data_IF_589186901774
#
_entry.id   IF_589186901774
#
_cell.length_a   1.000
_cell.length_b   1.000
_cell.length_c   1.000
_cell.angle_alpha   90.00
_cell.angle_beta   90.00
_cell.angle_gamma   90.00
#
_symmetry.space_group_name_H-M   'P 1'
#
loop_
_entity.id
_entity.type
_entity.pdbx_description
1 polymer ?
#
# COMPACT_ATOMS: atom_id res chain seq x y z
N UNK A 1 33.63 -30.59 -14.33
CA UNK A 1 32.62 -30.21 -15.69
C UNK A 1 31.67 -31.20 -16.23
N UNK A 2 31.73 -32.20 -15.06
CA UNK A 2 30.82 -33.51 -15.35
C UNK A 2 29.58 -33.35 -14.92
N UNK A 3 28.95 -32.42 -13.68
CA UNK A 3 27.76 -32.05 -12.87
C UNK A 3 27.04 -31.18 -13.57
N UNK A 4 27.40 -30.21 -14.92
CA UNK A 4 26.10 -29.83 -15.62
C UNK A 4 26.05 -29.91 -16.74
N UNK A 5 26.83 -31.20 -16.93
CA UNK A 5 26.16 -32.02 -18.64
C UNK A 5 24.85 -33.34 -17.71
N UNK A 6 25.01 -33.53 -16.48
CA UNK A 6 24.13 -33.85 -15.91
C UNK A 6 22.56 -33.41 -15.61
N UNK A 7 22.30 -32.10 -15.32
CA UNK A 7 21.66 -31.35 -15.41
C UNK A 7 21.25 -30.96 -16.85
N UNK A 8 21.96 -30.60 -17.50
CA UNK A 8 20.75 -30.60 -19.03
C UNK A 8 20.54 -31.60 -19.78
N UNK A 9 21.30 -32.89 -19.43
CA UNK A 9 20.44 -34.02 -19.77
C UNK A 9 18.89 -34.62 -19.11
N UNK A 10 18.82 -33.97 -17.76
CA UNK A 10 17.62 -34.19 -17.00
C UNK A 10 16.74 -33.67 -17.51
N UNK A 11 16.56 -31.93 -18.11
CA UNK A 11 16.05 -31.37 -18.61
C UNK A 11 15.13 -31.57 -20.28
N UNK A 12 16.24 -32.43 -20.88
CA UNK A 12 16.18 -32.87 -22.40
C UNK A 12 14.60 -33.67 -22.65
N UNK A 13 14.27 -34.71 -21.54
CA UNK A 13 13.65 -35.88 -21.64
C UNK A 13 11.99 -35.67 -21.37
N UNK A 14 11.76 -34.34 -21.05
CA UNK A 14 10.29 -33.60 -20.80
C UNK A 14 10.13 -32.91 -21.77
N UNK A 15 10.29 -32.41 -23.01
CA UNK A 15 10.35 -31.90 -24.06
C UNK A 15 9.58 -32.32 -25.38
N UNK A 16 9.85 -33.62 -25.32
CA UNK A 16 9.23 -34.14 -26.73
C UNK A 16 8.15 -35.62 -26.34
N UNK A 17 7.03 -35.40 -26.06
CA UNK A 17 6.27 -36.49 -26.36
C UNK A 17 4.87 -35.52 -26.59
N UNK A 18 3.65 -35.60 -27.93
CA UNK A 18 2.70 -35.37 -27.81
C UNK A 18 1.85 -33.94 -28.33
N UNK A 19 2.01 -34.21 -30.11
CA UNK A 19 0.54 -33.29 -30.98
C UNK A 19 -0.02 -34.57 -31.61
N UNK A 20 -0.84 -34.13 -32.05
CA UNK A 20 -2.42 -33.34 -32.43
C UNK A 20 -3.51 -33.71 -32.06
N UNK A 21 -4.47 -32.91 -31.53
CA UNK A 21 -6.21 -33.39 -31.36
C UNK A 21 -7.25 -32.03 -31.78
N UNK A 22 -7.35 -32.18 -32.36
CA UNK A 22 -8.61 -31.39 -33.56
C UNK A 22 -9.39 -30.35 -32.54
N UNK A 23 -9.29 -28.72 -32.80
CA UNK A 23 -10.19 -28.02 -32.75
C UNK A 23 -12.05 -28.42 -33.29
N UNK A 24 -12.62 -28.90 -32.93
CA UNK A 24 -13.91 -28.89 -33.07
C UNK A 24 -14.85 -27.69 -32.76
N UNK A 25 -15.95 -27.47 -33.66
CA UNK A 25 -16.78 -26.18 -33.49
C UNK A 25 -17.04 -25.66 -31.82
N UNK A 26 -17.80 -24.52 -31.61
CA UNK A 26 -17.72 -24.31 -30.89
C UNK A 26 -19.61 -24.49 -31.16
N UNK A 27 -20.04 -25.39 -30.22
CA UNK A 27 -21.77 -25.18 -29.92
C UNK A 27 -22.01 -25.36 -28.46
N UNK A 28 -23.02 -24.38 -28.40
CA UNK A 28 -23.79 -24.11 -27.23
C UNK A 28 -23.63 -23.75 -25.73
N UNK A 29 -23.97 -22.32 -25.79
CA UNK A 29 -24.41 -22.03 -24.68
C UNK A 29 -25.25 -22.51 -23.43
N UNK A 30 -24.70 -22.90 -22.68
CA UNK A 30 -25.60 -23.74 -20.87
C UNK A 30 -25.54 -22.45 -20.35
N UNK A 31 -27.16 -22.35 -19.55
CA UNK A 31 -27.29 -21.54 -18.52
C UNK A 31 -26.68 -21.43 -17.20
N UNK A 32 -26.09 -21.12 -16.91
CA UNK A 32 -26.13 -20.38 -15.27
C UNK A 32 -25.82 -21.54 -14.22
N UNK A 33 -25.06 -21.94 -13.88
CA UNK A 33 -24.54 -22.68 -12.77
C UNK A 33 -24.92 -21.69 -11.07
N UNK A 34 -25.52 -21.80 -10.55
CA UNK A 34 -25.79 -21.48 -8.62
C UNK A 34 -24.18 -21.21 -8.68
N UNK A 35 -23.57 -20.46 -8.09
CA UNK A 35 -22.13 -20.92 -7.19
C UNK A 35 -23.05 -21.36 -5.89
N UNK A 36 -22.07 -22.84 -5.00
CA UNK A 36 -22.46 -23.23 -4.44
C UNK A 36 -21.69 -22.72 -3.41
N UNK A 37 -22.69 -21.87 -2.23
CA UNK A 37 -21.80 -21.99 -1.03
C UNK A 37 -20.92 -22.80 -0.43
N UNK A 38 -19.58 -22.88 -0.19
CA UNK A 38 -18.62 -23.75 0.78
C UNK A 38 -19.34 -24.07 1.89
N UNK A 39 -20.32 -24.34 2.34
CA UNK A 39 -20.35 -24.63 4.19
C UNK A 39 -21.86 -25.80 3.96
N UNK A 40 -21.49 -27.11 3.55
CA UNK A 40 -22.66 -27.73 3.81
C UNK A 40 -21.93 -28.87 4.67
N UNK A 41 -21.66 -28.43 6.37
CA UNK A 41 -22.04 -29.57 7.45
C UNK A 41 -23.43 -29.00 8.04
N UNK A 42 -24.04 -30.09 8.32
CA UNK A 42 -25.27 -29.95 8.53
C UNK A 42 -24.74 -30.45 10.51
N UNK A 43 -24.90 -29.20 11.10
CA UNK A 43 -25.32 -29.13 12.58
C UNK A 43 -25.89 -29.95 13.25
N UNK A 44 -26.00 -31.23 13.89
CA UNK A 44 -27.38 -32.07 14.05
C UNK A 44 -27.68 -31.40 15.73
N UNK A 45 -28.45 -31.10 15.82
CA UNK A 45 -28.76 -30.70 17.31
C UNK A 45 -29.74 -31.67 17.96
N UNK A 46 -29.35 -32.44 19.21
CA UNK A 46 -30.04 -33.49 19.51
C UNK A 46 -31.53 -32.99 20.09
N UNK A 47 -32.72 -33.65 19.70
CA UNK A 47 -33.77 -33.58 20.02
C UNK A 47 -33.98 -33.88 21.55
N UNK A 48 -34.56 -32.58 22.35
CA UNK A 48 -35.38 -32.93 23.48
C UNK A 48 -36.39 -32.98 23.88
N UNK A 49 -36.56 -34.18 24.61
CA UNK A 49 -37.51 -34.75 24.77
C UNK A 49 -38.37 -34.39 25.13
N UNK A 50 -40.20 -34.14 25.31
CA UNK A 50 -41.19 -33.58 26.06
C UNK A 50 -41.72 -34.19 27.36
N UNK A 51 -41.62 -33.82 28.11
CA UNK A 51 -42.92 -34.10 29.02
C UNK A 51 -42.35 -33.33 30.50
N UNK A 52 -43.55 -32.36 30.55
CA UNK A 52 -44.60 -32.00 32.22
C UNK A 52 -44.18 -30.77 32.80
N UNK A 53 -44.62 -29.80 32.97
CA UNK A 53 -44.97 -29.55 34.08
C UNK A 53 -44.97 -27.87 34.13
N UNK A 54 -46.02 -26.74 34.33
CA UNK A 54 -46.53 -25.27 34.08
C UNK A 54 -45.97 -24.73 35.37
N UNK A 55 -45.65 -23.93 35.19
CA UNK A 55 -45.26 -22.55 36.30
C UNK A 55 -44.98 -21.14 35.32
N UNK A 56 -45.53 -19.81 35.58
CA UNK A 56 -45.46 -18.89 34.79
C UNK A 56 -44.35 -18.32 35.78
N UNK A 57 -43.21 -17.85 35.07
CA UNK A 57 -42.05 -17.03 35.53
C UNK A 57 -41.62 -16.11 34.40
N UNK A 58 -41.46 -14.97 35.02
CA UNK A 58 -41.67 -13.22 34.15
C UNK A 58 -40.50 -13.46 32.97
N UNK A 59 -40.57 -13.03 31.99
CA UNK A 59 -39.80 -13.14 30.94
C UNK A 59 -38.42 -12.49 31.61
N UNK A 60 -38.02 -13.48 31.36
CA UNK A 60 -35.93 -13.16 31.19
C UNK A 60 -35.25 -13.95 30.04
N UNK A 61 -35.39 -12.04 29.38
CA UNK A 61 -35.12 -12.57 27.83
C UNK A 61 -34.22 -13.48 27.75
N UNK A 62 -34.35 -15.02 27.09
CA UNK A 62 -33.38 -15.81 27.05
C UNK A 62 -32.44 -15.47 26.25
N UNK A 63 -31.26 -15.56 26.80
CA UNK A 63 -30.20 -15.64 25.53
C UNK A 63 -30.25 -15.49 23.90
N UNK A 64 -30.94 -16.71 23.37
CA UNK A 64 -31.53 -16.57 22.21
C UNK A 64 -32.31 -15.51 21.47
N UNK A 65 -33.18 -15.04 22.41
CA UNK A 65 -34.16 -13.72 22.15
C UNK A 65 -33.31 -12.21 21.75
N UNK A 66 -32.18 -12.45 22.82
CA UNK A 66 -31.65 -11.43 22.51
C UNK A 66 -30.11 -11.60 21.41
N UNK A 67 -29.35 -12.29 20.93
CA UNK A 67 -29.10 -12.65 19.64
C UNK A 67 -30.17 -12.04 18.75
N UNK A 68 -30.98 -12.81 18.46
CA UNK A 68 -32.24 -12.58 17.23
C UNK A 68 -32.36 -10.70 17.52
N UNK A 69 -32.34 -10.16 18.78
CA UNK A 69 -32.85 -8.51 18.38
C UNK A 69 -31.72 -8.06 18.14
N UNK A 70 -30.54 -8.53 18.30
CA UNK A 70 -28.69 -8.28 18.18
C UNK A 70 -28.57 -8.26 16.66
N UNK A 71 -29.46 -9.72 16.07
CA UNK A 71 -28.88 -9.56 14.62
C UNK A 71 -30.06 -8.66 13.82
N UNK A 72 -31.35 -8.32 14.20
CA UNK A 72 -32.18 -7.23 13.85
C UNK A 72 -31.88 -6.13 13.34
N UNK A 73 -31.16 -5.48 14.73
CA UNK A 73 -30.44 -4.20 14.67
C UNK A 73 -29.59 -4.10 14.13
N UNK A 74 -28.40 -4.74 13.85
CA UNK A 74 -27.61 -4.92 12.93
C UNK A 74 -27.93 -4.63 11.67
N UNK A 75 -28.91 -5.67 11.06
CA UNK A 75 -29.25 -6.05 9.62
C UNK A 75 -29.66 -3.91 9.59
N UNK A 76 -30.85 -3.67 10.42
CA UNK A 76 -31.47 -2.74 10.08
C UNK A 76 -29.91 -1.00 10.00
N UNK A 77 -29.55 -1.43 11.08
CA UNK A 77 -28.33 -0.38 10.52
C UNK A 77 -27.39 -0.85 9.46
N UNK A 78 -27.18 -1.59 8.67
CA UNK A 78 -26.44 -1.65 7.49
C UNK A 78 -27.57 -1.05 6.35
N UNK A 79 -28.56 -1.43 6.68
CA UNK A 79 -29.39 -1.36 5.74
C UNK A 79 -30.01 -0.16 5.66
N UNK A 80 -29.54 0.81 7.16
CA UNK A 80 -29.67 2.27 7.03
C UNK A 80 -28.10 3.14 6.62
N UNK A 81 -27.41 2.17 5.48
CA UNK A 81 -25.90 2.57 5.48
C UNK A 81 -25.45 1.93 3.98
N UNK A 82 -26.60 1.36 3.12
CA UNK A 82 -26.42 1.01 1.82
C UNK A 82 -26.63 2.21 1.20
N UNK A 83 -25.48 1.87 0.22
CA UNK A 83 -25.16 3.18 -0.71
C UNK A 83 -26.62 3.43 -1.60
N UNK A 84 -26.87 4.33 -2.16
CA UNK A 84 -28.34 4.61 -3.23
C UNK A 84 -27.88 3.65 -4.24
N UNK A 85 -26.97 3.39 -4.92
CA UNK A 85 -26.80 2.38 -6.12
C UNK A 85 -26.92 1.05 -5.83
N UNK A 86 -26.65 0.43 -4.60
CA UNK A 86 -27.02 -0.28 -3.83
C UNK A 86 -25.72 -1.23 -2.90
N UNK A 87 -24.45 -0.63 -2.98
CA UNK A 87 -23.30 -1.64 -2.14
C UNK A 87 -23.00 -0.79 -1.41
N UNK A 88 -22.39 -1.41 -0.55
CA UNK A 88 -21.71 -1.30 1.20
C UNK A 88 -20.21 -0.82 0.91
N UNK A 89 -19.85 0.32 1.45
CA UNK A 89 -18.32 0.58 1.54
C UNK A 89 -18.02 1.24 3.17
N UNK A 90 -16.91 0.67 3.50
CA UNK A 90 -16.44 1.22 4.83
C UNK A 90 -15.20 2.28 4.40
N UNK A 91 -14.95 3.21 5.36
CA UNK A 91 -13.30 3.58 5.60
C UNK A 91 -12.20 1.99 5.39
N UNK A 92 -11.79 2.06 4.47
CA UNK A 92 -9.97 1.38 4.73
C UNK A 92 -9.45 2.25 5.59
N UNK A 93 -9.26 1.58 6.89
CA UNK A 93 -8.09 2.65 7.43
C UNK A 93 -6.80 2.06 7.45
N UNK A 94 -6.05 2.84 7.43
CA UNK A 94 -4.77 2.65 7.28
C UNK A 94 -3.64 3.02 8.30
N UNK A 95 -2.25 3.31 8.58
CA UNK A 95 -1.46 3.99 9.03
C UNK A 95 -1.38 5.53 8.39
N UNK A 96 -0.35 6.34 9.50
CA UNK A 96 -0.45 7.76 9.07
C UNK A 96 1.15 7.99 7.89
N UNK A 97 1.46 6.92 7.51
CA UNK A 97 2.23 6.85 6.47
C UNK A 97 1.79 7.45 4.60
N UNK A 98 0.55 7.32 4.39
CA UNK A 98 -0.14 7.40 2.98
C UNK A 98 -0.32 8.82 3.41
N UNK A 99 -1.19 9.50 4.41
CA UNK A 99 -0.94 10.73 4.96
C UNK A 99 -0.01 11.75 5.15
N UNK A 100 0.92 11.13 5.39
CA UNK A 100 2.47 11.63 5.19
C UNK A 100 3.21 11.58 3.89
N UNK A 101 3.16 10.91 2.74
CA UNK A 101 3.22 10.77 1.81
C UNK A 101 2.66 11.69 1.01
N UNK A 102 1.59 11.56 1.12
CA UNK A 102 0.47 12.60 0.54
C UNK A 102 0.79 14.09 0.44
N UNK A 103 1.32 14.56 1.58
CA UNK A 103 1.56 16.11 2.04
C UNK A 103 2.87 16.46 0.85
N UNK A 104 3.91 15.03 1.71
CA UNK A 104 5.15 15.05 0.52
C UNK A 104 4.53 15.39 -0.71
N UNK A 105 3.79 14.45 -1.76
CA UNK A 105 3.42 14.30 -3.04
C UNK A 105 3.21 15.81 -3.18
N UNK A 106 2.36 16.42 -2.89
CA UNK A 106 1.93 17.95 -2.85
C UNK A 106 2.99 18.66 -3.13
N UNK A 107 3.81 18.87 -2.23
CA UNK A 107 5.03 19.12 -1.93
C UNK A 107 5.42 19.18 -3.12
N UNK A 108 6.41 18.07 -3.33
CA UNK A 108 7.01 17.83 -4.61
C UNK A 108 6.34 17.66 -6.29
N UNK A 109 5.01 17.73 -6.07
CA UNK A 109 4.84 18.44 -7.51
C UNK A 109 4.26 20.13 -7.45
N UNK A 110 4.52 21.05 -6.59
CA UNK A 110 4.41 22.09 -6.57
C UNK A 110 2.98 22.44 -6.25
N UNK A 111 1.95 21.87 -5.54
CA UNK A 111 0.47 21.89 -5.45
C UNK A 111 0.09 21.50 -3.89
N UNK A 112 0.73 22.35 -2.91
CA UNK A 112 0.00 22.42 -1.82
C UNK A 112 -1.24 23.27 -1.71
N UNK A 113 -2.11 22.13 -0.94
CA UNK A 113 -3.61 22.96 -0.53
C UNK A 113 -3.33 23.58 1.26
N UNK A 114 -3.48 24.80 1.11
CA UNK A 114 -3.25 24.72 2.48
C UNK A 114 -4.08 24.78 3.50
N UNK A 115 -5.05 24.96 3.20
CA UNK A 115 -6.65 24.25 3.96
C UNK A 115 -6.68 22.25 4.29
N UNK A 116 -6.08 21.94 2.93
CA UNK A 116 -5.54 20.22 3.39
C UNK A 116 -4.47 20.08 4.23
N UNK A 117 -3.60 20.63 4.09
CA UNK A 117 -2.41 20.93 4.78
C UNK A 117 -2.58 20.76 6.46
N UNK A 118 -3.08 21.95 6.59
CA UNK A 118 -3.66 22.05 8.24
C UNK A 118 -4.31 20.87 8.75
N UNK A 119 -5.37 20.28 8.24
CA UNK A 119 -5.92 19.10 8.49
C UNK A 119 -5.46 17.70 8.44
N UNK A 120 -4.43 17.73 7.56
CA UNK A 120 -3.59 16.48 7.69
C UNK A 120 -2.56 16.44 8.68
N UNK A 121 -1.79 17.81 8.60
CA UNK A 121 -1.22 18.38 10.46
C UNK A 121 -1.90 17.75 11.25
N UNK A 122 -2.93 18.02 11.61
CA UNK A 122 -3.98 17.92 12.94
C UNK A 122 -4.03 16.28 12.63
N UNK A 123 -4.10 15.69 11.83
CA UNK A 123 -4.34 14.14 11.84
C UNK A 123 -2.75 13.42 12.07
N UNK A 124 -1.76 13.98 11.69
CA UNK A 124 -0.52 13.26 11.88
C UNK A 124 -0.07 13.75 13.66
N UNK A 125 -0.77 14.94 13.97
CA UNK A 125 -1.00 15.59 15.67
C UNK A 125 -0.92 14.57 16.65
N UNK A 126 -2.41 13.84 16.18
CA UNK A 126 -4.16 13.22 16.33
C UNK A 126 -3.30 11.81 17.06
N UNK A 127 -2.66 11.10 15.79
CA UNK A 127 -1.95 9.61 15.86
C UNK A 127 -0.73 9.37 16.56
N UNK A 128 -0.36 10.54 17.16
CA UNK A 128 1.24 10.63 17.74
C UNK A 128 1.11 10.09 19.04
N UNK A 129 1.67 8.80 19.34
CA UNK A 129 1.77 7.71 20.79
C UNK A 129 2.57 8.84 21.51
N UNK A 130 1.87 8.27 22.98
CA UNK A 130 2.59 9.02 24.30
C UNK A 130 4.08 9.21 24.27
N UNK A 131 4.90 7.93 24.02
CA UNK A 131 6.39 7.53 23.53
C UNK A 131 6.83 8.75 22.10
N UNK A 132 6.07 9.46 21.62
CA UNK A 132 6.74 10.66 20.61
C UNK A 132 6.18 9.53 19.19
N UNK A 133 6.34 8.27 18.90
CA UNK A 133 6.17 7.79 17.70
C UNK A 133 4.60 8.03 16.71
N UNK A 134 4.39 6.99 15.78
CA UNK A 134 3.34 6.55 15.38
C UNK A 134 3.13 4.67 14.97
N UNK A 135 2.52 4.60 15.14
CA UNK A 135 2.42 2.60 14.63
C UNK A 135 2.21 2.99 13.66
N UNK A 136 2.11 1.96 13.19
CA UNK A 136 1.56 1.21 11.89
C UNK A 136 0.31 0.07 11.67
N UNK A 137 -0.52 0.36 13.20
CA UNK A 137 -1.70 -0.48 13.28
C UNK A 137 -2.04 -0.19 14.46
N UNK A 138 -3.73 0.07 14.60
CA UNK A 138 -4.19 0.24 15.86
C UNK A 138 -3.89 -0.01 17.38
N UNK A 139 -2.94 0.35 17.73
CA UNK A 139 -2.80 0.01 19.58
C UNK A 139 -1.10 -0.58 19.24
N UNK A 140 -0.41 -0.52 18.36
CA UNK A 140 0.11 -1.36 17.79
C UNK A 140 1.96 0.33 18.85
N UNK A 141 3.03 -0.33 19.16
CA UNK A 141 4.10 0.45 18.94
C UNK A 141 4.47 1.07 18.07
N UNK A 142 5.37 2.19 18.71
CA UNK A 142 6.35 3.17 17.40
C UNK A 142 6.83 2.10 16.63
N UNK A 143 6.55 2.56 15.06
CA UNK A 143 7.17 1.81 13.97
C UNK A 143 8.56 2.99 13.67
N UNK A 144 9.78 3.07 13.20
CA UNK A 144 10.47 3.74 12.75
C UNK A 144 10.42 4.35 11.23
N UNK A 145 10.19 4.07 10.23
CA UNK A 145 9.53 4.31 8.98
C UNK A 145 8.09 5.28 8.95
N UNK A 146 7.17 5.01 9.70
CA UNK A 146 6.07 5.98 9.87
C UNK A 146 6.31 6.84 10.74
N UNK A 147 7.23 6.80 12.00
CA UNK A 147 7.83 7.65 12.45
C UNK A 147 8.55 8.78 11.73
N UNK A 148 9.43 8.42 11.03
CA UNK A 148 10.19 9.14 10.55
C UNK A 148 9.54 9.90 9.02
N UNK A 149 8.41 9.23 8.11
CA UNK A 149 7.89 10.13 7.29
C UNK A 149 6.66 10.79 8.16
N UNK A 150 6.40 10.24 9.55
CA UNK A 150 5.51 11.40 10.00
C UNK A 150 6.15 12.91 10.70
N UNK A 151 7.21 12.88 10.92
CA UNK A 151 8.09 14.09 11.37
C UNK A 151 8.12 14.54 10.19
N UNK A 152 8.73 14.00 9.38
CA UNK A 152 9.25 14.80 8.23
C UNK A 152 8.45 15.57 7.59
N UNK A 153 6.66 14.95 7.28
CA UNK A 153 6.03 15.60 7.13
C UNK A 153 5.16 16.68 7.94
N UNK A 154 5.30 17.03 9.01
CA UNK A 154 5.03 17.76 9.86
C UNK A 154 6.20 19.04 9.81
N UNK A 155 7.58 18.96 9.70
CA UNK A 155 8.43 19.36 9.38
C UNK A 155 8.13 20.54 8.24
N UNK A 156 8.21 19.74 6.75
CA UNK A 156 7.65 19.96 5.62
C UNK A 156 6.60 21.17 5.27
N UNK A 157 5.25 20.23 6.21
CA UNK A 157 4.41 21.44 6.53
C UNK A 157 4.69 22.59 7.37
N UNK A 158 6.18 22.91 7.59
CA UNK A 158 6.07 24.25 8.56
C UNK A 158 5.93 24.06 9.88
N UNK A 159 5.94 22.75 10.84
CA UNK A 159 5.91 22.61 12.36
C UNK A 159 7.07 23.13 12.71
N UNK A 160 7.74 23.55 13.48
CA UNK A 160 8.97 23.62 14.74
C UNK A 160 9.22 22.31 14.87
N UNK A 161 10.75 22.23 14.62
CA UNK A 161 11.58 20.86 15.54
C UNK A 161 11.40 21.44 17.27
N UNK A 162 11.76 22.24 17.56
CA UNK A 162 11.23 22.53 19.02
C UNK A 162 9.96 22.46 19.74
N UNK A 163 9.03 22.50 18.79
CA UNK A 163 7.63 21.87 19.45
C UNK A 163 8.06 21.14 20.44
N UNK A 164 7.27 20.86 22.08
CA UNK A 164 7.22 19.88 22.37
C UNK A 164 7.02 18.05 22.14
N UNK A 165 6.53 18.15 21.13
CA UNK A 165 5.92 17.12 20.49
C UNK A 165 6.62 16.45 19.68
N UNK A 166 7.33 17.58 18.72
CA UNK A 166 8.34 17.16 17.92
C UNK A 166 9.58 16.49 18.22
N UNK A 167 10.06 17.93 19.61
CA UNK A 167 11.20 16.80 20.13
C UNK A 167 11.27 15.07 21.06
N UNK A 168 9.86 15.07 21.54
CA UNK A 168 9.64 13.63 21.95
C UNK A 168 9.73 12.50 20.66
N UNK A 169 9.30 13.17 19.61
CA UNK A 169 9.16 12.07 18.11
C UNK A 169 10.83 12.02 17.71
N UNK A 170 11.53 12.71 17.51
CA UNK A 170 12.95 13.13 17.26
C UNK A 170 13.72 12.25 18.28
N UNK A 171 13.47 11.97 19.93
CA UNK A 171 14.22 11.97 20.98
C UNK A 171 13.61 9.65 20.42
N UNK A 172 12.55 9.69 20.11
CA UNK A 172 12.34 8.31 19.98
C UNK A 172 12.74 7.84 18.53
N UNK A 173 12.47 8.68 17.58
CA UNK A 173 13.02 8.27 16.29
C UNK A 173 14.63 7.69 16.63
N UNK A 174 15.32 8.44 17.06
CA UNK A 174 16.69 8.63 17.57
C UNK A 174 17.05 7.20 18.12
N UNK A 175 16.14 6.73 19.60
CA UNK A 175 15.96 5.43 20.12
C UNK A 175 15.93 4.74 19.47
N UNK A 176 15.40 4.55 18.03
CA UNK A 176 14.93 3.29 17.51
C UNK A 176 15.96 3.25 16.37
N UNK A 177 16.98 3.83 16.31
CA UNK A 177 18.68 4.09 15.49
C UNK A 177 18.10 5.16 14.57
N UNK A 178 16.90 5.46 13.97
CA UNK A 178 17.30 6.85 13.41
C UNK A 178 16.47 6.44 12.47
N UNK A 179 16.72 7.76 11.52
CA UNK A 179 16.62 7.97 10.16
C UNK A 179 17.26 6.39 9.15
N UNK A 180 18.67 5.83 9.38
CA UNK A 180 19.14 4.81 9.26
C UNK A 180 18.52 3.59 9.20
N UNK A 181 17.56 3.15 10.10
CA UNK A 181 16.74 1.89 10.37
C UNK A 181 15.44 1.93 9.33
N UNK A 182 15.42 3.09 8.71
CA UNK A 182 13.73 3.06 8.17
C UNK A 182 14.02 2.06 6.78
N UNK A 183 12.84 2.08 6.38
CA UNK A 183 12.53 0.68 5.18
C UNK A 183 12.62 1.35 4.06
N UNK A 184 13.10 0.92 2.71
CA UNK A 184 13.57 1.22 1.70
C UNK A 184 12.64 2.66 0.89
N UNK A 185 11.09 2.33 0.96
CA UNK A 185 10.29 3.20 0.80
C UNK A 185 10.33 4.37 1.14
N UNK A 186 10.34 4.70 2.28
CA UNK A 186 10.71 5.65 3.35
C UNK A 186 12.14 6.49 2.59
N UNK A 187 13.22 5.46 2.63
CA UNK A 187 14.34 6.01 2.06
C UNK A 187 14.53 6.53 1.20
N UNK A 188 13.70 5.94 -0.25
CA UNK A 188 13.58 6.49 -1.17
C UNK A 188 12.45 7.99 -1.30
N UNK A 189 11.89 8.13 -0.72
CA UNK A 189 11.01 9.36 -0.25
C UNK A 189 11.64 10.97 -0.19
N UNK A 190 12.90 9.98 0.86
CA UNK A 190 13.41 11.24 1.59
C UNK A 190 14.64 11.05 0.39
N UNK A 191 14.97 10.67 -0.09
CA UNK A 191 15.96 10.77 -1.14
C UNK A 191 15.34 11.78 -2.35
N UNK A 192 13.91 11.36 -2.63
CA UNK A 192 13.49 12.73 -3.30
C UNK A 192 13.75 14.36 -2.94
N UNK A 193 13.82 14.45 -1.83
CA UNK A 193 13.66 15.41 -1.19
C UNK A 193 15.09 16.41 -0.86
N UNK A 194 16.41 15.50 -0.84
CA UNK A 194 17.88 14.94 -1.33
C UNK A 194 17.96 15.04 1.17
N UNK A 195 16.86 14.53 1.74
CA UNK A 195 17.05 13.76 2.95
C UNK A 195 17.42 12.62 2.95
N UNK A 196 18.35 12.18 1.98
CA UNK A 196 18.81 10.69 2.19
C UNK A 196 19.58 10.42 0.61
N UNK A 197 20.53 9.80 1.18
CA UNK A 197 21.65 9.83 -0.39
C UNK A 197 21.13 8.70 -1.08
N UNK A 198 20.87 8.67 -2.60
CA UNK A 198 21.20 7.44 -3.33
C UNK A 198 21.63 6.42 -2.91
N UNK A 199 22.81 6.23 -2.71
CA UNK A 199 23.71 5.22 -2.08
C UNK A 199 23.33 4.33 -1.30
N UNK A 200 22.68 4.67 -0.32
CA UNK A 200 22.15 4.05 0.73
C UNK A 200 20.26 3.66 0.19
N UNK A 201 20.08 3.63 -1.07
CA UNK A 201 18.72 2.97 -1.15
C UNK A 201 19.39 2.11 -2.80
N UNK A 202 18.14 0.71 -2.24
CA UNK A 202 18.45 -0.24 -3.04
C UNK A 202 18.25 -0.17 -4.75
N UNK A 203 19.03 -0.22 -5.24
CA UNK A 203 19.01 0.02 -6.97
C UNK A 203 18.23 -0.94 -8.09
N UNK A 204 17.27 -0.15 -8.48
CA UNK A 204 16.09 -0.72 -9.20
C UNK A 204 16.42 -0.34 -10.57
N UNK A 205 17.11 -0.91 -11.23
CA UNK A 205 17.13 -0.83 -13.15
C UNK A 205 15.69 -0.37 -13.83
N UNK A 206 15.53 -0.08 -14.37
CA UNK A 206 14.32 0.14 -15.20
C UNK A 206 14.14 -0.94 -16.56
N UNK A 207 15.71 -1.17 -16.84
CA UNK A 207 15.89 -2.20 -17.97
C UNK A 207 14.96 -3.81 -17.70
N UNK A 208 14.93 -3.72 -16.44
CA UNK A 208 14.12 -4.68 -15.63
C UNK A 208 12.85 -4.81 -16.83
N UNK A 209 12.01 -4.09 -17.47
CA UNK A 209 11.03 -4.41 -17.70
C UNK A 209 11.37 -4.68 -19.56
N UNK A 210 13.00 -4.91 -20.15
CA UNK A 210 12.78 -5.52 -21.39
C UNK A 210 13.29 -7.14 -20.80
N UNK A 211 13.28 -7.63 -19.40
CA UNK A 211 13.37 -8.68 -19.55
C UNK A 211 12.36 -10.12 -19.73
N UNK A 212 12.73 -11.43 -20.47
CA UNK A 212 11.36 -12.25 -21.31
C UNK A 212 10.70 -12.44 -19.68
N UNK A 213 9.34 -12.50 -20.03
CA UNK A 213 8.50 -13.19 -19.06
C UNK A 213 7.95 -14.23 -18.34
N UNK A 214 9.54 -15.51 -18.78
CA UNK A 214 9.85 -16.30 -18.47
C UNK A 214 10.79 -16.41 -17.20
N UNK A 215 11.62 -15.69 -17.05
CA UNK A 215 12.45 -15.20 -16.25
C UNK A 215 12.50 -14.86 -15.03
N UNK A 216 13.19 -15.31 -14.58
CA UNK A 216 12.65 -15.24 -12.69
C UNK A 216 12.91 -14.07 -12.53
N UNK A 217 13.14 -12.55 -12.40
CA UNK A 217 13.56 -11.64 -12.45
C UNK A 217 12.85 -10.49 -13.25
N UNK A 218 11.91 -11.12 -14.09
CA UNK A 218 10.90 -10.68 -14.95
C UNK A 218 9.90 -9.70 -13.82
N UNK A 219 9.39 -8.49 -14.21
CA UNK A 219 9.06 -7.56 -13.52
C UNK A 219 7.47 -8.40 -14.07
N UNK A 220 7.06 -9.04 -14.44
CA UNK A 220 5.39 -10.16 -14.71
C UNK A 220 5.93 -11.62 -13.84
N UNK A 221 7.01 -11.81 -13.09
CA UNK A 221 6.89 -12.86 -12.14
C UNK A 221 6.40 -12.24 -11.02
N UNK A 222 6.36 -10.75 -10.04
CA UNK A 222 5.75 -10.41 -9.69
C UNK A 222 4.31 -9.84 -9.33
N UNK A 223 3.77 -9.79 -8.18
CA UNK A 223 2.21 -9.64 -7.81
C UNK A 223 1.60 -8.51 -9.30
N UNK A 224 0.12 -8.54 -9.49
CA UNK A 224 -0.18 -7.47 -9.57
C UNK A 224 0.05 -5.99 -9.03
N UNK A 225 -0.17 -5.89 -7.62
CA UNK A 225 -0.51 -4.65 -6.89
C UNK A 225 1.13 -4.02 -7.12
N UNK A 226 2.18 -4.98 -6.86
CA UNK A 226 3.47 -4.44 -6.60
C UNK A 226 4.24 -3.92 -8.52
N UNK A 227 3.95 -4.74 -9.38
CA UNK A 227 4.20 -4.05 -10.56
C UNK A 227 3.40 -2.76 -10.89
N UNK A 228 2.27 -2.63 -10.38
CA UNK A 228 1.48 -1.14 -10.72
C UNK A 228 2.26 -0.36 -9.52
N UNK A 229 2.79 -0.59 -8.20
CA UNK A 229 3.46 0.45 -7.65
C UNK A 229 4.90 0.41 -8.77
N UNK A 230 6.02 -0.61 -8.76
CA UNK A 230 6.98 -0.58 -9.34
C UNK A 230 7.21 -0.06 -10.12
N UNK A 231 6.46 -0.35 -11.16
CA UNK A 231 6.65 0.00 -12.69
C UNK A 231 6.98 1.83 -13.06
N UNK A 232 6.15 2.82 -12.63
CA UNK A 232 6.11 3.94 -12.17
C UNK A 232 7.60 4.61 -11.38
N UNK A 233 7.73 3.64 -10.56
CA UNK A 233 8.83 3.86 -9.37
C UNK A 233 10.25 3.63 -10.35
N UNK A 234 10.35 2.56 -10.58
CA UNK A 234 11.12 2.73 -12.07
C UNK A 234 11.72 3.81 -12.79
N UNK A 235 10.61 4.14 -13.45
CA UNK A 235 10.74 6.11 -14.12
C UNK A 235 11.20 6.73 -13.01
N UNK A 236 10.29 7.11 -11.99
CA UNK A 236 11.11 8.19 -10.83
C UNK A 236 12.63 7.86 -10.43
N UNK A 237 13.09 6.77 -10.62
CA UNK A 237 14.29 6.09 -9.84
C UNK A 237 15.14 6.02 -10.74
N UNK A 238 15.04 6.04 -12.17
CA UNK A 238 15.73 6.47 -13.42
C UNK A 238 16.26 8.05 -13.84
N UNK A 239 15.17 8.52 -13.49
CA UNK A 239 15.28 10.33 -13.40
C UNK A 239 16.12 11.24 -12.10
N UNK A 240 15.39 10.34 -11.01
CA UNK A 240 16.45 10.81 -9.71
C UNK A 240 16.07 12.47 -9.55
N UNK A 241 14.50 12.88 -9.56
CA UNK A 241 14.10 14.21 -9.63
C UNK A 241 14.56 14.37 -7.93
N UNK A 242 15.21 15.38 -7.75
CA UNK A 242 15.28 16.04 -6.33
C UNK A 242 14.24 17.62 -6.04
N UNK A 243 13.47 17.28 -5.35
CA UNK A 243 12.68 18.56 -4.72
C UNK A 243 13.45 18.90 -4.06
N UNK A 244 13.66 20.66 -4.01
CA UNK A 244 14.45 20.94 -2.58
C UNK A 244 13.98 21.73 -2.16
N UNK A 245 14.38 21.61 -0.88
CA UNK A 245 13.56 21.85 0.56
C UNK A 245 14.53 22.79 1.40
N UNK A 246 13.91 24.30 1.84
CA UNK A 246 14.83 24.90 3.31
C UNK A 246 15.60 24.32 4.01
N UNK A 247 16.55 24.64 4.71
CA UNK A 247 17.27 23.63 5.44
C UNK A 247 17.02 23.47 6.88
N UNK A 248 16.07 24.48 7.24
CA UNK A 248 14.99 24.49 8.57
C UNK A 248 13.75 23.54 8.70
N UNK A 249 13.57 22.89 7.34
CA UNK A 249 12.33 21.71 7.02
C UNK A 249 12.87 20.30 6.72
N UNK A 250 14.30 20.38 7.03
CA UNK A 250 15.53 19.30 6.89
C UNK A 250 15.47 18.31 7.57
N UNK A 251 15.82 17.30 8.02
CA UNK A 251 15.77 16.21 8.69
C UNK A 251 17.00 15.74 9.07
N UNK A 252 18.15 16.44 9.31
CA UNK A 252 19.14 16.28 10.10
C UNK A 252 19.69 15.64 11.61
N UNK A 253 18.73 16.23 12.11
CA UNK A 253 18.40 15.67 13.52
C UNK A 253 17.59 14.34 13.80
N UNK A 254 17.12 14.12 13.09
CA UNK A 254 17.24 12.04 12.73
C UNK A 254 18.34 11.64 12.65
N UNK A 255 19.31 11.67 12.03
CA UNK A 255 20.70 10.91 11.92
C UNK A 255 21.22 10.70 12.93
N UNK A 256 21.92 9.40 13.51
CA UNK A 256 22.32 9.04 14.84
C UNK A 256 23.57 9.82 14.68
N UNK A 257 24.17 9.99 13.47
CA UNK A 257 25.87 10.34 13.10
C UNK A 257 25.40 11.64 12.15
N UNK A 258 26.74 12.26 11.87
CA UNK A 258 26.64 13.63 10.85
C UNK A 258 26.40 12.37 9.27
N UNK A 259 25.39 12.95 8.46
CA UNK A 259 25.16 12.60 7.15
C UNK A 259 26.61 12.13 6.80
N UNK A 260 27.17 13.15 6.23
CA UNK A 260 28.52 12.96 5.86
C UNK A 260 29.28 11.62 6.35
N UNK A 261 29.50 11.41 7.08
CA UNK A 261 29.74 10.18 7.73
C UNK A 261 29.42 9.05 7.85
N UNK A 262 28.02 8.71 6.88
CA UNK A 262 27.06 7.80 7.40
C UNK A 262 28.02 6.41 6.18
N UNK A 263 27.84 5.54 6.62
CA UNK A 263 28.33 4.57 5.96
C UNK A 263 27.56 3.46 5.53
N UNK A 264 26.97 3.58 4.55
CA UNK A 264 25.61 2.90 4.19
C UNK A 264 25.46 1.17 4.30
N UNK A 265 26.73 0.75 3.94
CA UNK A 265 27.08 -0.80 3.58
C UNK A 265 26.42 -0.95 5.23
N UNK A 266 26.79 -0.41 6.44
CA UNK A 266 26.41 -1.00 7.53
C UNK A 266 25.34 -0.80 8.36
N UNK A 267 23.92 -0.30 7.22
CA UNK A 267 22.66 -0.40 7.71
C UNK A 267 21.26 -1.00 6.68
N UNK A 268 20.65 -1.44 7.48
CA UNK A 268 19.86 -2.36 6.16
C UNK A 268 19.37 -1.55 4.94
N UNK A 269 19.38 -1.82 3.87
CA UNK A 269 19.30 -3.25 3.51
C UNK A 269 20.46 -3.70 3.58
N UNK A 270 21.65 -3.16 3.55
CA UNK A 270 23.03 -3.48 3.63
C UNK A 270 23.90 -4.20 4.33
N UNK A 271 23.24 -4.03 5.63
CA UNK A 271 23.94 -4.62 6.66
C UNK A 271 24.18 -6.15 6.29
N UNK A 272 25.44 -6.46 5.78
CA UNK A 272 25.61 -8.14 5.65
C UNK A 272 25.64 -9.25 6.86
N UNK A 273 24.96 -10.28 7.04
CA UNK A 273 24.42 -11.29 7.61
C UNK A 273 26.17 -11.74 7.73
N UNK A 274 26.42 -12.29 9.17
CA UNK A 274 27.41 -12.83 9.62
C UNK A 274 27.82 -13.84 9.00
N UNK A 275 26.71 -14.62 7.89
CA UNK A 275 27.69 -16.13 7.45
C UNK A 275 27.26 -15.17 6.03
N UNK A 276 28.82 -15.90 4.88
CA UNK A 276 29.02 -15.69 3.64
C UNK A 276 28.14 -15.74 2.52
N UNK A 277 27.59 -16.96 2.89
CA UNK A 277 26.64 -17.01 1.77
C UNK A 277 25.20 -17.42 1.87
N UNK A 278 24.91 -16.36 2.41
CA UNK A 278 23.27 -15.80 2.18
C UNK A 278 22.54 -15.62 1.23
N UNK A 279 21.22 -16.03 0.26
CA UNK A 279 20.74 -15.25 -0.15
C UNK A 279 20.54 -13.54 -0.01
N UNK A 280 21.00 -13.07 1.05
CA UNK A 280 20.41 -11.15 1.50
C UNK A 280 21.82 -10.77 0.67
N UNK A 281 23.51 -11.32 1.25
CA UNK A 281 24.53 -10.90 0.95
C UNK A 281 24.64 -11.62 -0.85
N UNK A 282 23.68 -12.62 -1.71
CA UNK A 282 23.79 -12.41 -2.53
C UNK A 282 23.53 -11.06 -3.78
N UNK A 283 21.88 -10.74 -2.46
CA UNK A 283 21.51 -9.66 -3.53
C UNK A 283 22.63 -7.89 -2.69
N UNK A 284 22.36 -8.21 -2.15
CA UNK A 284 23.77 -6.87 -1.48
C UNK A 284 24.97 -7.05 -2.71
N UNK A 285 25.41 -7.93 -2.84
CA UNK A 285 26.18 -7.52 -4.23
C UNK A 285 25.62 -7.54 -5.72
N UNK A 286 24.82 -8.00 -5.46
CA UNK A 286 24.09 -7.73 -6.75
C UNK A 286 23.82 -6.09 -7.02
N UNK A 287 23.42 -5.76 -6.09
CA UNK A 287 22.84 -4.12 -5.79
C UNK A 287 24.45 -3.02 -6.02
N UNK A 288 25.44 -3.69 -5.31
CA UNK A 288 26.56 -3.11 -5.93
C UNK A 288 26.94 -3.18 -7.35
N UNK A 289 27.07 -4.13 -7.52
CA UNK A 289 27.01 -4.25 -9.90
C UNK A 289 25.92 -3.50 -10.05
N UNK A 290 24.61 -3.41 -10.06
CA UNK A 290 23.81 -2.83 -10.77
C UNK A 290 24.08 -0.93 -10.17
N UNK A 291 24.43 -0.59 -9.31
CA UNK A 291 24.83 0.49 -8.91
C UNK A 291 26.20 0.99 -9.84
N UNK A 292 27.19 0.30 -10.26
CA UNK A 292 28.56 0.12 -10.78
C UNK A 292 27.49 0.21 -12.47
N UNK A 293 26.66 -0.45 -13.02
CA UNK A 293 26.26 -0.08 -14.37
C UNK A 293 25.33 1.24 -14.09
N UNK A 294 25.31 1.78 -13.33
CA UNK A 294 24.21 2.80 -13.36
C UNK A 294 25.02 3.78 -13.73
N UNK A 295 26.27 4.07 -12.93
CA UNK A 295 27.54 5.09 -13.71
C UNK A 295 27.63 5.51 -14.83
N UNK A 296 27.24 4.22 -15.81
CA UNK A 296 27.36 4.11 -17.27
C UNK A 296 26.80 3.26 -17.86
N UNK A 297 25.63 3.83 -17.88
CA UNK A 297 24.57 2.92 -18.11
C UNK A 297 24.61 2.35 -19.59
N UNK A 298 23.51 1.20 -20.39
CA UNK A 298 23.55 1.43 -21.94
C UNK A 298 22.46 2.86 -22.34
N UNK A 299 22.35 3.52 -23.19
CA UNK A 299 21.56 4.49 -23.00
C UNK A 299 20.62 4.20 -23.93
N UNK A 300 20.76 3.51 -25.12
CA UNK A 300 19.45 2.75 -25.92
C UNK A 300 18.97 2.15 -25.28
N UNK A 301 18.98 1.11 -23.91
CA UNK A 301 18.94 0.03 -23.88
C UNK A 301 17.57 0.70 -22.82
N UNK A 302 18.24 1.92 -21.50
CA UNK A 302 17.56 2.70 -20.68
C UNK A 302 16.54 3.44 -21.55
N UNK A 303 16.37 3.82 -22.66
CA UNK A 303 15.72 5.20 -23.62
C UNK A 303 14.60 3.64 -23.68
N UNK A 304 14.68 2.80 -24.41
CA UNK A 304 13.87 1.66 -24.81
C UNK A 304 13.30 1.10 -23.64
N UNK A 305 13.76 0.74 -22.27
CA UNK A 305 13.00 0.48 -21.25
C UNK A 305 12.25 1.41 -20.50
N UNK A 306 12.11 3.02 -20.31
CA UNK A 306 11.58 3.86 -20.04
C UNK A 306 10.65 4.29 -20.86
N UNK A 307 10.91 4.09 -22.45
CA UNK A 307 9.47 4.11 -23.07
C UNK A 307 8.54 3.19 -23.22
N UNK A 308 9.12 1.42 -22.37
CA UNK A 308 8.24 0.12 -22.28
C UNK A 308 7.45 0.76 -21.10
N UNK A 309 8.46 0.99 -19.52
CA UNK A 309 7.36 1.45 -18.43
C UNK A 309 6.30 2.49 -18.65
N UNK A 310 6.72 4.07 -19.62
CA UNK A 310 5.61 4.75 -19.28
C UNK A 310 4.43 4.29 -20.51
N UNK A 311 4.99 3.64 -21.28
CA UNK A 311 3.82 3.08 -22.48
C UNK A 311 2.92 2.09 -21.69
N UNK A 312 3.25 1.45 -20.50
CA UNK A 312 2.61 0.68 -19.81
C UNK A 312 1.71 1.04 -18.68
N UNK A 313 2.32 2.32 -17.64
CA UNK A 313 1.77 3.16 -17.07
C UNK A 313 0.66 4.11 -17.50
N UNK A 314 0.98 5.03 -19.09
CA UNK A 314 -0.25 5.52 -19.43
C UNK A 314 -1.30 4.21 -19.90
N UNK A 315 -0.79 3.27 -20.41
CA UNK A 315 -2.14 2.57 -21.14
C UNK A 315 -3.23 2.38 -19.40
N UNK A 316 -2.55 2.07 -18.65
CA UNK A 316 -2.87 1.28 -17.34
C UNK A 316 -3.69 2.52 -16.69
N UNK A 317 -3.18 3.27 -16.42
CA UNK A 317 -3.85 4.91 -15.73
C UNK A 317 -5.08 5.76 -16.62
N UNK A 318 -5.52 4.83 -18.02
CA UNK A 318 -6.61 5.13 -18.90
C UNK A 318 -8.26 5.44 -17.98
N UNK A 319 -8.14 3.99 -17.15
CA UNK A 319 -9.41 3.60 -16.51
C UNK A 319 -9.67 4.75 -15.67
N UNK A 320 -10.62 4.45 -14.91
CA UNK A 320 -11.26 5.02 -13.87
C UNK A 320 -10.45 4.61 -12.36
N UNK A 321 -10.14 5.22 -11.12
CA UNK A 321 -10.00 4.60 -9.99
C UNK A 321 -8.47 4.29 -10.28
N UNK A 322 -7.40 5.11 -11.32
CA UNK A 322 -5.97 5.33 -10.65
C UNK A 322 -5.43 3.76 -10.94
N UNK A 323 -3.90 3.67 -10.61
CA UNK A 323 -3.10 2.94 -11.12
C UNK A 323 -3.29 1.86 -10.22
N UNK A 324 -3.92 0.37 -10.55
CA UNK A 324 -3.81 -0.54 -9.56
C UNK A 324 -4.94 -0.36 -8.65
N UNK A 325 -5.51 0.72 -8.10
CA UNK A 325 -6.66 1.64 -7.17
C UNK A 325 -5.94 1.11 -6.44
N UNK A 326 -4.63 1.66 -5.74
CA UNK A 326 -3.92 2.00 -4.72
C UNK A 326 -3.17 2.84 -4.60
N UNK A 327 -3.56 3.62 -3.34
CA UNK A 327 -2.59 4.98 -3.58
C UNK A 327 -1.16 4.89 -3.45
N UNK A 328 -0.07 3.98 -3.37
CA UNK A 328 1.64 3.90 -3.75
C UNK A 328 1.62 4.37 -5.23
N UNK A 329 0.62 3.21 -6.18
CA UNK A 329 0.86 3.05 -7.46
C UNK A 329 -0.05 4.76 -8.00
N UNK A 330 -0.68 5.07 -7.79
CA UNK A 330 -1.37 6.46 -7.92
C UNK A 330 -0.01 7.76 -7.87
N UNK A 331 0.32 7.64 -6.94
CA UNK A 331 1.55 8.68 -6.11
C UNK A 331 2.57 8.54 -7.28
N UNK A 332 3.40 7.24 -7.41
CA UNK A 332 4.49 7.18 -7.92
C UNK A 332 4.14 7.24 -9.58
N UNK A 333 2.79 7.00 -10.38
CA UNK A 333 2.56 7.48 -11.54
C UNK A 333 2.50 9.04 -11.16
N UNK A 334 1.58 9.51 -10.63
CA UNK A 334 2.24 11.09 -10.86
C UNK A 334 3.44 12.11 -11.23
N UNK A 335 4.08 11.39 -10.11
CA UNK A 335 5.69 11.70 -9.94
C UNK A 335 6.25 11.02 -11.15
N UNK A 336 6.24 10.01 -11.79
CA UNK A 336 6.38 9.31 -13.09
C UNK A 336 6.33 10.82 -14.24
N UNK A 337 4.76 10.91 -14.13
CA UNK A 337 4.35 11.70 -15.59
C UNK A 337 5.20 12.87 -15.36
N UNK A 338 5.23 13.76 -14.42
CA UNK A 338 6.66 14.89 -14.28
C UNK A 338 7.48 14.46 -14.83
N UNK A 339 8.17 13.62 -14.12
CA UNK A 339 9.30 12.91 -14.66
C UNK A 339 9.78 13.32 -16.45
N UNK A 340 8.06 12.71 -17.04
CA UNK A 340 8.29 12.53 -18.38
C UNK A 340 7.77 13.54 -19.13
N UNK A 341 8.11 14.69 -18.29
CA UNK A 341 7.53 16.11 -18.75
C UNK A 341 5.97 16.36 -19.22
N UNK A 342 5.30 15.53 -18.43
CA UNK A 342 4.13 16.34 -18.95
C UNK A 342 3.23 17.47 -17.31
N UNK A 343 2.64 18.22 -18.32
CA UNK A 343 2.63 19.77 -17.55
C UNK A 343 1.42 19.17 -16.62
N UNK A 344 1.46 20.29 -15.41
CA UNK A 344 0.32 20.21 -14.52
C UNK A 344 -0.87 20.23 -14.48
N UNK A 345 -1.30 21.07 -16.31
CA UNK A 345 -2.80 20.90 -16.94
C UNK A 345 -3.06 19.81 -17.70
N UNK A 346 -2.27 18.70 -17.61
CA UNK A 346 -2.13 17.76 -18.80
C UNK A 346 -3.66 17.18 -18.34
N UNK A 347 -4.46 16.47 -18.69
CA UNK A 347 -5.83 15.90 -18.45
C UNK A 347 -5.67 14.90 -17.63
N UNK A 348 -4.88 13.61 -18.04
CA UNK A 348 -4.30 12.87 -17.19
C UNK A 348 -3.38 13.20 -15.94
N UNK A 349 -2.76 13.99 -15.40
CA UNK A 349 -2.06 14.63 -14.57
C UNK A 349 -3.57 15.22 -13.58
N UNK A 350 -4.24 15.74 -13.96
CA UNK A 350 -5.35 16.46 -13.77
C UNK A 350 -5.82 15.58 -12.71
N UNK A 351 -6.69 14.64 -13.66
CA UNK A 351 -7.36 12.77 -13.61
C UNK A 351 -6.62 12.28 -12.43
N UNK A 352 -5.18 11.53 -12.30
CA UNK A 352 -4.30 11.23 -11.67
C UNK A 352 -4.26 11.58 -10.08
N UNK A 353 -4.17 13.43 -10.06
CA UNK A 353 -4.05 14.04 -8.79
C UNK A 353 -5.92 13.77 -7.88
N UNK A 354 -6.82 13.71 -9.01
CA UNK A 354 -7.99 13.77 -8.58
C UNK A 354 -8.21 12.54 -8.00
N UNK A 355 -8.00 11.36 -8.75
CA UNK A 355 -8.39 9.97 -8.26
C UNK A 355 -7.32 9.92 -7.01
N UNK A 356 -6.32 10.45 -6.56
CA UNK A 356 -6.04 10.35 -5.23
C UNK A 356 -6.86 11.23 -3.91
N UNK A 357 -7.14 12.70 -4.16
CA UNK A 357 -8.08 13.18 -3.92
C UNK A 357 -8.94 12.71 -3.49
N UNK A 358 -10.01 11.35 -4.59
CA UNK A 358 -11.22 10.83 -3.80
C UNK A 358 -10.62 9.77 -2.95
N UNK A 359 -9.96 9.61 -2.67
CA UNK A 359 -8.40 9.16 -1.23
C UNK A 359 -9.13 9.57 0.11
N UNK A 360 -9.73 10.83 0.13
CA UNK A 360 -9.70 11.55 1.12
C UNK A 360 -10.57 11.45 2.22
N UNK A 361 -10.29 11.31 3.45
CA UNK A 361 -11.44 10.69 4.91
C UNK A 361 -11.27 12.04 5.25
N UNK A 362 -12.54 12.41 5.76
CA UNK A 362 -13.03 13.81 6.27
C UNK A 362 -13.35 13.01 7.57
N UNK A 363 -12.56 13.46 8.67
CA UNK A 363 -13.63 13.27 10.03
C UNK A 363 -13.44 14.15 11.01
N UNK A 364 -13.92 14.00 12.04
CA UNK A 364 -13.54 15.19 13.14
C UNK A 364 -12.97 14.41 14.92
N UNK A 365 -11.75 15.11 14.74
CA UNK A 365 -10.96 14.46 16.62
C UNK A 365 -11.23 15.31 17.47
N UNK A 366 -11.27 15.06 18.40
CA UNK A 366 -10.81 15.83 19.78
C UNK A 366 -9.58 16.13 19.83
N UNK A 367 -8.95 17.12 19.70
CA UNK A 367 -8.01 17.86 20.00
C UNK A 367 -7.68 18.91 21.24
N UNK A 368 -7.20 19.12 22.10
CA UNK A 368 -7.36 20.27 23.32
C UNK A 368 -8.36 20.28 23.72
N UNK A 369 -9.22 19.68 23.77
CA UNK A 369 -10.68 20.01 24.26
C UNK A 369 -12.03 20.08 23.26
N UNK A 370 -11.20 20.42 21.75
CA UNK A 370 -11.86 20.83 20.52
C UNK A 370 -12.07 19.85 19.69
N UNK A 371 -13.42 19.69 19.04
CA UNK A 371 -13.52 19.31 18.13
C UNK A 371 -12.98 20.20 16.56
N UNK A 372 -12.03 19.39 16.24
CA UNK A 372 -11.37 20.09 15.10
C UNK A 372 -11.18 19.05 13.94
N UNK A 373 -11.15 20.09 12.46
CA UNK A 373 -11.40 18.25 11.33
C UNK A 373 -10.25 17.94 10.88
N UNK A 374 -9.89 16.94 10.06
CA UNK A 374 -9.23 16.04 9.99
C UNK A 374 -9.33 15.67 8.39
N UNK A 375 -7.91 15.74 7.97
CA UNK A 375 -8.18 14.54 6.73
C UNK A 375 -6.54 13.32 6.66
N UNK A 376 -7.21 12.80 6.11
CA UNK A 376 -6.52 11.69 5.84
C UNK A 376 -6.98 10.81 5.13
N UNK A 377 -5.91 9.77 4.31
CA UNK A 377 -5.80 9.17 2.89
C UNK A 377 -5.99 7.38 3.50
N UNK A 378 -7.15 7.11 3.19
CA UNK A 378 -7.22 5.60 3.10
C UNK A 378 -6.08 4.60 1.34
N UNK A 379 -6.14 3.76 1.76
CA UNK A 379 -5.14 3.11 0.93
C UNK A 379 -6.00 2.93 -0.74
N UNK A 380 -6.73 2.39 -0.42
CA UNK A 380 -8.09 1.98 -1.18
C UNK A 380 -9.10 1.79 -0.82
N UNK A 381 -10.17 2.06 -2.01
CA UNK A 381 -11.88 1.31 -1.62
C UNK A 381 -12.13 0.07 -1.94
N UNK A 382 -13.25 -0.65 -0.46
CA UNK A 382 -13.55 -1.74 -0.82
C UNK A 382 -15.04 -2.52 -1.19
N UNK A 383 -15.78 -1.61 -2.03
CA UNK A 383 -17.18 -1.72 -2.29
C UNK A 383 -17.55 -2.83 -2.25
N UNK A 384 -16.81 -3.61 -3.53
CA UNK A 384 -17.09 -4.75 -3.70
C UNK A 384 -16.71 -6.06 -2.51
N UNK A 385 -15.86 -5.51 -2.12
CA UNK A 385 -15.72 -6.76 -0.56
C UNK A 385 -16.88 -6.97 0.23
N UNK A 386 -17.29 -5.42 0.68
CA UNK A 386 -17.67 -5.05 1.92
C UNK A 386 -18.84 -5.63 1.27
N UNK A 387 -19.42 -5.48 0.06
CA UNK A 387 -20.79 -5.59 -0.17
C UNK A 387 -21.05 -7.30 -0.23
N UNK A 388 -19.69 -7.79 -1.05
CA UNK A 388 -20.49 -9.82 -1.10
C UNK A 388 -20.33 -10.21 0.13
N UNK A 389 -19.21 -10.05 0.75
CA UNK A 389 -19.43 -10.44 2.87
C UNK A 389 -20.50 -10.01 3.16
N UNK A 390 -21.11 -8.62 3.30
CA UNK A 390 -22.53 -8.39 3.98
C UNK A 390 -23.75 -8.93 3.47
N UNK A 391 -23.57 -8.77 2.07
CA UNK A 391 -24.71 -9.80 1.40
C UNK A 391 -24.73 -11.05 1.66
N UNK A 392 -23.82 -11.76 1.79
CA UNK A 392 -23.71 -13.01 2.23
C UNK A 392 -23.98 -13.46 4.07
N UNK A 393 -23.58 -12.58 4.53
CA UNK A 393 -24.37 -12.11 6.67
C UNK A 393 -25.18 -11.87 6.11
N UNK A 394 -26.33 -11.24 5.67
CA UNK A 394 -27.71 -10.72 5.68
C UNK A 394 -28.09 -12.07 5.00
N UNK A 395 -27.79 -12.95 3.97
CA UNK A 395 -28.69 -14.19 3.54
C UNK A 395 -28.65 -15.56 4.77
N UNK A 396 -27.50 -15.06 5.17
CA UNK A 396 -27.47 -16.45 6.39
C UNK A 396 -28.11 -15.94 7.57
N UNK A 397 -28.52 -14.75 7.95
CA UNK A 397 -29.28 -14.45 9.18
C UNK A 397 -30.56 -14.03 8.63
N UNK A 398 -31.27 -14.47 7.61
CA UNK A 398 -32.46 -14.88 7.62
C UNK A 398 -33.30 -13.38 6.47
N UNK A 399 -32.48 -12.49 6.07
CA UNK A 399 -32.78 -11.90 4.67
C UNK A 399 -33.45 -12.97 3.59
N UNK A 400 -34.57 -12.29 3.27
CA UNK A 400 -34.70 -12.77 2.30
C UNK A 400 -33.80 -12.58 0.47
N UNK A 401 -33.42 -13.24 -0.26
CA UNK A 401 -33.17 -13.72 -1.09
C UNK A 401 -33.34 -12.19 -2.20
N UNK A 402 -34.80 -12.34 -2.28
CA UNK A 402 -35.54 -11.53 -3.20
C UNK A 402 -35.62 -10.19 -2.50
N UNK A 403 -35.37 -9.71 -1.59
CA UNK A 403 -35.43 -8.87 -0.37
C UNK A 403 -34.94 -7.47 -1.57
N UNK A 404 -35.33 -6.14 -2.01
CA UNK A 404 -35.54 -4.86 -2.74
C UNK A 404 -34.11 -4.59 -2.50
N UNK A 405 -34.05 -4.29 -1.03
CA UNK A 405 -32.00 -3.83 -0.59
C UNK A 405 -30.92 -4.59 -1.52
#
# INVERSE_FOLDING_TARGET
MNLIKALFNRLSDSLLSGTPGRLDHATEFNPVASLRLVSEKPVVLPALDAATGRRPIGHAVGQPDSVDDAIRRSQSWFFTRQHAEGYWVAELEADTTLTSEYLMLRRFLDRVDPAREVMAVRYLKSMQLPDGGWPIYYGGPSEISASVKAYFALKLSGVPADEPFMVRAKDRILAMGGVLQANVFTKITLALFDQYDWEGVPHMPVEIMLLPKKFYFSIYAISYWSRAVLIPLLIVFAHRPVCRIPRDQGIDELYPIPREEVRYWKYPPFNKDQAWFTPHNFFVALDFMLKLYDRMPMRALREKALHKAASWMVEHIKGSGGLGAIYPAMANSIMALECLGYKADDPLVVKALREIEDLEVYESVMMDGESVSTVHLQPCSSPIWDTALLTNALIESGVSQDHPS
#
